data_IF_268726351454
#
_entry.id   IF_268726351454
#
_cell.length_a   1.000
_cell.length_b   1.000
_cell.length_c   1.000
_cell.angle_alpha   90.00
_cell.angle_beta   90.00
_cell.angle_gamma   90.00
#
_symmetry.space_group_name_H-M   'P 1'
#
loop_
_entity.id
_entity.type
_entity.pdbx_description
1 polymer ?
#
# COMPACT_ATOMS: atom_id res chain seq x y z
N UNK A 1 59.62 -9.98 34.40
CA UNK A 1 58.23 -9.55 33.92
C UNK A 1 57.67 -10.32 33.15
N UNK A 2 56.59 -11.56 33.29
CA UNK A 2 55.75 -11.90 32.74
C UNK A 2 54.56 -11.76 32.75
N UNK A 3 53.58 -11.52 31.80
CA UNK A 3 52.40 -10.86 31.14
C UNK A 3 51.72 -12.06 31.29
N UNK A 4 50.55 -12.30 31.78
CA UNK A 4 49.36 -13.66 31.70
C UNK A 4 48.51 -13.13 30.66
N UNK A 5 48.23 -14.29 29.27
CA UNK A 5 48.28 -14.04 28.33
C UNK A 5 46.73 -14.43 29.63
N UNK A 6 45.17 -13.47 28.60
CA UNK A 6 44.01 -13.99 28.80
C UNK A 6 42.99 -14.06 27.80
N UNK A 7 42.63 -16.16 28.16
CA UNK A 7 42.07 -16.45 26.98
C UNK A 7 40.62 -15.85 26.98
N UNK A 8 40.58 -15.27 25.85
CA UNK A 8 39.40 -15.02 25.31
C UNK A 8 38.29 -15.61 24.53
N UNK A 9 37.66 -16.53 25.50
CA UNK A 9 36.54 -17.29 25.04
C UNK A 9 35.78 -17.40 24.23
N UNK A 10 36.09 -17.76 22.86
CA UNK A 10 34.87 -17.93 21.36
C UNK A 10 33.65 -17.68 21.70
N UNK A 11 32.82 -16.73 21.97
CA UNK A 11 31.19 -16.85 22.04
C UNK A 11 30.74 -17.85 20.72
N UNK A 12 30.52 -18.54 20.83
CA UNK A 12 29.68 -19.66 19.96
C UNK A 12 29.19 -18.73 18.68
N UNK A 13 29.45 -19.16 17.52
CA UNK A 13 28.96 -17.76 16.60
C UNK A 13 27.05 -18.55 16.31
N UNK A 14 26.42 -17.65 16.09
CA UNK A 14 24.74 -17.87 16.29
C UNK A 14 24.40 -18.31 14.59
N UNK A 15 24.41 -19.63 15.02
CA UNK A 15 23.49 -20.03 13.67
C UNK A 15 22.45 -19.53 13.33
N UNK A 16 22.45 -18.67 11.94
CA UNK A 16 21.42 -18.05 11.23
C UNK A 16 20.31 -18.97 11.19
N UNK A 17 19.23 -18.75 11.32
CA UNK A 17 18.09 -20.08 10.77
C UNK A 17 18.44 -19.98 9.30
N UNK A 18 18.21 -21.29 9.11
CA UNK A 18 18.63 -21.58 7.68
C UNK A 18 16.68 -21.28 6.55
N UNK A 19 16.73 -20.64 5.83
CA UNK A 19 15.51 -20.02 4.87
C UNK A 19 15.01 -21.25 4.84
N UNK A 20 13.64 -21.01 5.50
CA UNK A 20 12.75 -22.46 5.00
C UNK A 20 12.58 -22.44 3.29
N UNK A 21 12.67 -23.94 2.97
CA UNK A 21 12.47 -24.30 1.19
C UNK A 21 11.23 -24.07 1.10
N UNK A 22 10.73 -22.99 0.11
CA UNK A 22 9.09 -23.17 -0.76
C UNK A 22 9.23 -23.92 -1.69
N UNK A 23 8.22 -24.87 -1.85
CA UNK A 23 8.69 -25.63 -3.05
C UNK A 23 7.30 -25.49 -3.99
N UNK A 24 6.85 -25.29 -5.27
CA UNK A 24 6.06 -25.14 -5.90
C UNK A 24 4.73 -26.92 -5.61
N UNK A 25 5.21 -27.74 -5.47
CA UNK A 25 4.53 -28.67 -4.88
C UNK A 25 3.56 -28.41 -3.90
N UNK A 26 4.21 -28.07 -2.33
CA UNK A 26 3.40 -27.64 -1.49
C UNK A 26 2.16 -26.14 -1.57
N UNK A 27 2.48 -25.62 -2.96
CA UNK A 27 1.28 -24.86 -2.77
C UNK A 27 0.06 -24.97 -2.79
N UNK A 28 -0.87 -24.44 -1.49
CA UNK A 28 -2.49 -24.62 -1.50
C UNK A 28 -2.72 -23.23 -1.67
N UNK A 29 -4.00 -23.37 -2.11
CA UNK A 29 -5.03 -22.13 -2.44
C UNK A 29 -5.86 -21.73 -0.94
N UNK A 30 -5.69 -20.55 -0.54
CA UNK A 30 -6.58 -20.46 -0.02
C UNK A 30 -8.06 -20.25 0.57
N UNK A 31 -7.93 -20.99 1.52
CA UNK A 31 -9.38 -21.62 2.37
C UNK A 31 -10.20 -20.43 2.38
N UNK A 32 -9.91 -19.10 2.45
CA UNK A 32 -10.85 -17.77 2.38
C UNK A 32 -10.77 -17.40 1.24
N UNK A 33 -11.63 -16.53 0.80
CA UNK A 33 -11.71 -15.68 -0.62
C UNK A 33 -12.13 -13.96 0.43
N UNK A 34 -11.38 -12.98 0.23
CA UNK A 34 -11.72 -11.75 0.15
C UNK A 34 -12.33 -11.18 -0.72
N UNK A 35 -13.13 -10.57 -0.37
CA UNK A 35 -14.54 -10.30 -1.34
C UNK A 35 -14.55 -8.58 -1.60
N UNK A 36 -13.55 -8.11 -0.83
CA UNK A 36 -13.95 -6.40 -1.07
C UNK A 36 -13.09 -6.06 0.75
N UNK A 37 -12.12 -5.00 0.14
CA UNK A 37 -11.56 -4.21 1.23
C UNK A 37 -11.74 -2.74 1.46
N UNK A 38 -12.53 -1.99 2.82
CA UNK A 38 -12.37 -1.17 2.55
C UNK A 38 -11.36 -0.70 4.18
N UNK A 39 -10.10 0.05 3.59
CA UNK A 39 -9.48 0.74 4.71
C UNK A 39 -9.81 2.20 4.96
N UNK A 40 -9.10 2.57 6.34
CA UNK A 40 -9.09 3.56 6.83
C UNK A 40 -8.11 4.15 7.59
N UNK A 41 -7.58 5.14 6.97
CA UNK A 41 -6.14 5.23 7.80
C UNK A 41 -6.28 7.12 8.79
N UNK A 42 -6.29 6.70 9.98
CA UNK A 42 -5.84 8.27 10.53
C UNK A 42 -4.49 8.07 10.46
N UNK A 43 -3.55 9.09 9.63
CA UNK A 43 -2.45 9.20 9.37
C UNK A 43 -1.58 10.08 10.14
N UNK A 44 -0.88 9.47 11.41
CA UNK A 44 0.29 10.27 11.67
C UNK A 44 1.70 9.62 11.34
N UNK A 45 2.60 10.13 11.63
CA UNK A 45 4.03 9.80 11.60
C UNK A 45 4.24 9.26 12.83
N UNK A 46 4.00 9.20 13.59
CA UNK A 46 4.01 8.69 14.44
C UNK A 46 3.00 7.74 15.65
N UNK A 47 2.19 7.46 15.08
CA UNK A 47 1.21 6.87 15.58
C UNK A 47 0.05 6.98 14.55
N UNK A 48 0.08 6.02 13.47
CA UNK A 48 -0.83 5.80 12.77
C UNK A 48 -1.95 4.71 12.76
N UNK A 49 -3.46 4.59 13.26
CA UNK A 49 -4.10 4.00 13.98
C UNK A 49 -4.64 3.42 12.00
N UNK A 50 -4.91 2.21 12.06
CA UNK A 50 -5.26 1.47 10.47
C UNK A 50 -6.16 0.43 10.98
N UNK A 51 -7.59 0.99 10.30
CA UNK A 51 -8.88 0.18 10.10
C UNK A 51 -9.38 -0.28 9.35
N UNK A 52 -9.15 -1.77 9.60
CA UNK A 52 -9.54 -2.86 8.03
C UNK A 52 -11.15 -3.26 8.18
N UNK A 53 -11.85 -3.29 6.78
CA UNK A 53 -12.97 -4.02 7.06
C UNK A 53 -12.99 -4.92 5.60
N UNK A 54 -12.69 -6.07 5.56
CA UNK A 54 -12.94 -7.43 4.85
C UNK A 54 -14.16 -8.23 5.00
N UNK A 55 -14.71 -8.17 3.74
CA UNK A 55 -15.60 -9.30 3.58
C UNK A 55 -15.06 -10.52 2.95
N UNK A 56 -15.30 -11.85 4.11
CA UNK A 56 -14.69 -13.26 4.14
C UNK A 56 -15.65 -14.10 3.19
N UNK A 57 -15.56 -15.10 2.23
CA UNK A 57 -16.31 -16.39 2.20
C UNK A 57 -15.19 -17.47 2.31
N UNK A 58 -15.95 -18.71 2.94
CA UNK A 58 -15.02 -19.72 2.79
C UNK A 58 -15.07 -20.07 1.36
N UNK A 59 -13.64 -20.71 0.65
CA UNK A 59 -13.61 -21.33 -0.51
C UNK A 59 -14.45 -22.54 -1.25
N UNK A 60 -15.43 -22.51 -2.01
CA UNK A 60 -16.10 -23.81 -2.20
C UNK A 60 -15.08 -25.35 -2.41
N UNK A 61 -15.43 -26.39 -0.94
CA UNK A 61 -14.42 -27.50 -1.17
C UNK A 61 -12.94 -27.06 0.12
N UNK A 62 -13.16 -25.95 0.45
CA UNK A 62 -12.40 -25.81 2.04
C UNK A 62 -13.09 -26.36 3.15
N UNK A 63 -12.27 -26.87 4.67
CA UNK A 63 -12.32 -27.60 5.37
C UNK A 63 -13.74 -26.99 6.11
N UNK A 64 -14.63 -27.43 6.52
CA UNK A 64 -15.90 -26.42 7.12
C UNK A 64 -15.44 -25.78 8.09
N UNK A 65 -14.27 -26.13 9.11
CA UNK A 65 -13.73 -26.04 10.73
C UNK A 65 -12.32 -25.10 9.88
N UNK A 66 -12.11 -24.40 8.89
CA UNK A 66 -11.01 -24.20 8.43
C UNK A 66 -10.85 -22.81 9.09
N UNK A 67 -9.94 -22.65 9.63
CA UNK A 67 -9.22 -21.42 10.42
C UNK A 67 -9.00 -20.22 9.21
N UNK A 68 -9.78 -18.67 9.33
CA UNK A 68 -8.70 -17.52 8.68
C UNK A 68 -7.43 -17.19 9.29
N UNK A 69 -6.50 -17.64 8.47
CA UNK A 69 -5.37 -17.20 8.85
C UNK A 69 -4.69 -15.84 8.20
N UNK A 70 -4.19 -14.64 8.79
CA UNK A 70 -4.29 -13.64 8.41
C UNK A 70 -2.18 -12.82 8.99
N UNK A 71 -1.50 -12.74 8.00
CA UNK A 71 -0.20 -12.38 8.28
C UNK A 71 -0.14 -10.97 8.79
N UNK A 72 0.73 -10.53 9.59
CA UNK A 72 0.91 -9.09 10.26
C UNK A 72 2.22 -9.32 10.87
N UNK A 73 2.85 -7.95 11.22
CA UNK A 73 4.12 -7.99 11.34
C UNK A 73 4.30 -6.59 11.72
N UNK A 74 4.92 -6.41 13.20
CA UNK A 74 5.06 -4.78 13.71
C UNK A 74 3.83 -4.21 14.41
N UNK A 75 2.31 -5.01 14.33
CA UNK A 75 1.50 -4.47 14.78
C UNK A 75 1.07 -4.51 15.87
N UNK A 76 0.47 -3.37 16.64
CA UNK A 76 -0.35 -3.54 17.93
C UNK A 76 -1.58 -3.28 17.94
N UNK A 77 -2.63 -4.77 18.06
CA UNK A 77 -3.75 -4.76 17.73
C UNK A 77 -4.27 -4.03 18.63
N UNK A 78 -5.44 -3.11 18.38
CA UNK A 78 -6.09 -2.57 19.17
C UNK A 78 -7.80 -3.22 19.15
N UNK A 79 -8.15 -3.84 18.37
CA UNK A 79 -9.58 -4.83 18.10
C UNK A 79 -9.70 -5.38 17.00
N UNK A 80 -10.59 -6.35 17.12
CA UNK A 80 -11.05 -7.59 16.24
C UNK A 80 -12.73 -7.76 16.36
N UNK A 81 -13.56 -7.91 15.49
CA UNK A 81 -14.46 -7.58 15.81
C UNK A 81 -15.03 -8.62 14.19
N UNK A 82 -16.08 -9.15 14.65
CA UNK A 82 -16.90 -10.19 13.31
C UNK A 82 -18.34 -10.04 13.25
N UNK A 83 -18.47 -9.45 12.18
CA UNK A 83 -20.14 -8.78 11.67
C UNK A 83 -19.96 -7.65 12.50
N UNK A 84 -21.31 -7.19 13.68
CA UNK A 84 -21.34 -6.21 14.26
C UNK A 84 -20.96 -6.40 15.72
N UNK A 85 -20.16 -7.49 16.61
CA UNK A 85 -20.02 -8.22 17.28
C UNK A 85 -18.38 -7.84 17.20
N UNK A 86 -17.63 -7.13 18.27
CA UNK A 86 -16.55 -6.96 18.80
C UNK A 86 -15.88 -8.51 19.66
N UNK A 87 -15.14 -8.98 18.98
CA UNK A 87 -14.56 -10.24 19.62
C UNK A 87 -13.72 -9.83 21.18
N UNK A 88 -13.98 -10.27 22.32
CA UNK A 88 -12.69 -10.24 23.34
C UNK A 88 -11.52 -11.15 23.11
N UNK A 89 -10.27 -10.73 23.50
CA UNK A 89 -9.21 -11.02 23.11
C UNK A 89 -8.65 -12.76 23.38
N UNK A 90 -9.56 -13.22 24.10
CA UNK A 90 -9.55 -14.84 24.16
C UNK A 90 -9.90 -15.53 22.80
N UNK A 91 -11.06 -14.73 22.09
CA UNK A 91 -11.79 -15.31 20.85
C UNK A 91 -10.41 -15.48 19.72
N UNK A 92 -9.41 -14.76 19.51
CA UNK A 92 -8.23 -14.89 18.63
C UNK A 92 -7.15 -15.38 19.40
N UNK A 93 -6.43 -15.86 18.55
CA UNK A 93 -4.78 -16.30 18.92
C UNK A 93 -3.56 -15.62 17.96
N UNK A 94 -3.22 -14.47 18.23
CA UNK A 94 -1.57 -14.11 17.78
C UNK A 94 -0.23 -14.71 18.27
N UNK A 95 0.08 -15.71 16.77
CA UNK A 95 1.44 -16.14 17.13
C UNK A 95 2.34 -16.01 16.27
N UNK A 96 3.43 -16.24 16.17
CA UNK A 96 4.64 -15.88 15.18
C UNK A 96 4.02 -14.93 13.75
N UNK A 97 3.75 -13.94 13.61
CA UNK A 97 3.24 -13.24 13.16
C UNK A 97 1.55 -13.95 12.17
N UNK A 98 1.04 -14.13 12.67
CA UNK A 98 -0.13 -14.84 12.51
C UNK A 98 -1.33 -14.32 13.26
N UNK A 99 -2.37 -13.70 12.72
CA UNK A 99 -3.70 -13.83 13.41
C UNK A 99 -4.57 -14.91 12.92
N UNK A 100 -5.01 -15.57 13.74
CA UNK A 100 -6.11 -16.85 13.75
C UNK A 100 -7.07 -16.92 14.24
N UNK A 101 -7.91 -16.92 13.30
CA UNK A 101 -9.58 -16.66 13.74
C UNK A 101 -10.63 -18.09 13.51
N UNK A 102 -11.15 -19.16 14.20
CA UNK A 102 -11.81 -20.53 14.27
C UNK A 102 -13.00 -20.38 14.77
N UNK A 103 -13.74 -21.13 14.05
CA UNK A 103 -15.23 -21.87 13.82
C UNK A 103 -16.15 -20.64 13.36
N UNK A 104 -15.28 -19.96 12.27
CA UNK A 104 -16.08 -19.14 11.15
C UNK A 104 -17.24 -19.26 10.64
N UNK A 105 -18.30 -18.60 10.66
CA UNK A 105 -19.34 -18.86 9.74
C UNK A 105 -18.82 -18.83 8.10
N UNK A 106 -19.51 -19.50 7.06
CA UNK A 106 -19.02 -19.61 5.77
C UNK A 106 -18.97 -17.95 5.04
N UNK A 107 -19.85 -17.42 5.30
CA UNK A 107 -19.63 -15.54 4.65
C UNK A 107 -19.66 -14.52 6.44
N UNK A 108 -18.76 -13.82 6.19
CA UNK A 108 -19.21 -12.58 7.59
C UNK A 108 -17.92 -11.79 7.31
N UNK A 109 -18.20 -10.74 7.71
CA UNK A 109 -17.26 -9.46 7.72
C UNK A 109 -16.50 -9.33 9.06
N UNK A 110 -15.00 -9.27 8.62
CA UNK A 110 -13.63 -9.45 9.66
C UNK A 110 -13.55 -7.95 9.97
N UNK A 111 -13.49 -7.20 10.65
CA UNK A 111 -13.08 -5.50 11.37
C UNK A 111 -11.86 -6.03 12.26
N UNK A 112 -10.58 -5.39 11.93
CA UNK A 112 -9.23 -5.50 12.30
C UNK A 112 -9.10 -3.88 12.49
N UNK A 113 -8.57 -3.88 13.76
CA UNK A 113 -8.10 -2.22 14.01
C UNK A 113 -6.42 -2.33 14.52
N UNK A 114 -5.65 -1.80 14.01
CA UNK A 114 -4.37 -1.80 14.82
C UNK A 114 -3.69 -0.35 14.67
N UNK A 115 -2.11 -0.15 15.62
CA UNK A 115 -1.51 1.30 15.78
C UNK A 115 -0.18 0.27 15.08
N UNK A 116 0.31 1.61 14.22
CA UNK A 116 1.65 1.37 13.67
C UNK A 116 2.45 2.75 13.94
N UNK A 117 3.70 2.81 13.62
CA UNK A 117 4.44 3.94 13.63
C UNK A 117 5.65 3.64 12.48
N UNK A 118 5.55 4.60 11.50
CA UNK A 118 5.61 4.98 10.92
C UNK A 118 7.41 5.46 10.89
N UNK A 119 7.71 6.34 11.19
CA UNK A 119 8.75 7.50 11.79
C UNK A 119 9.52 6.34 12.57
N UNK A 120 9.38 4.99 12.65
CA UNK A 120 10.10 4.02 13.26
C UNK A 120 10.38 3.14 12.92
N UNK A 121 9.72 3.13 11.19
CA UNK A 121 9.79 1.90 10.20
C UNK A 121 10.70 2.40 9.92
N UNK A 122 12.00 1.12 9.77
CA UNK A 122 13.52 1.42 9.22
C UNK A 122 13.53 0.61 8.08
N UNK A 123 12.37 -0.79 8.12
CA UNK A 123 12.76 -1.70 7.09
C UNK A 123 12.30 -1.06 5.61
N UNK A 124 12.11 -0.15 5.55
CA UNK A 124 11.16 0.92 4.15
C UNK A 124 10.22 -0.22 3.46
N UNK A 125 9.61 -1.01 4.47
CA UNK A 125 8.56 -1.87 4.40
C UNK A 125 6.77 -1.97 5.06
N UNK A 126 5.80 -1.63 4.47
CA UNK A 126 4.50 -0.98 4.47
C UNK A 126 5.19 0.04 4.50
N UNK A 127 3.81 1.20 5.67
CA UNK A 127 3.75 2.43 5.41
C UNK A 127 5.11 3.15 6.07
N UNK A 128 5.66 3.76 5.99
CA UNK A 128 7.61 4.25 6.52
C UNK A 128 7.10 6.16 5.89
N UNK A 129 7.66 7.13 7.14
CA UNK A 129 7.77 8.01 6.55
C UNK A 129 9.15 8.38 6.02
N UNK A 130 9.58 9.24 5.26
CA UNK A 130 10.62 9.82 4.50
C UNK A 130 10.36 11.05 4.59
N UNK A 131 11.46 11.93 4.86
CA UNK A 131 11.30 13.67 5.61
C UNK A 131 10.00 14.12 6.07
N UNK A 132 9.12 14.85 5.70
CA UNK A 132 7.54 15.18 5.70
C UNK A 132 6.63 14.05 4.79
N UNK A 133 7.64 13.00 4.39
CA UNK A 133 6.08 12.32 3.49
C UNK A 133 5.44 11.32 4.23
N UNK A 134 4.45 10.37 4.06
CA UNK A 134 4.23 9.58 4.72
C UNK A 134 3.99 8.27 3.10
N UNK A 135 4.70 7.18 2.94
CA UNK A 135 4.48 6.61 1.72
C UNK A 135 4.34 5.29 2.37
N UNK A 136 4.22 4.10 1.18
CA UNK A 136 4.18 2.75 1.20
C UNK A 136 4.89 2.05 0.14
N UNK A 137 5.79 0.63 0.79
CA UNK A 137 5.88 0.11 -0.39
C UNK A 137 5.93 -1.58 0.35
N UNK A 138 4.89 -2.26 -0.66
CA UNK A 138 4.47 -3.29 -0.34
C UNK A 138 4.82 -4.34 -0.50
N UNK A 139 5.70 -4.44 -1.94
CA UNK A 139 6.18 -5.48 -2.73
C UNK A 139 7.64 -6.39 -1.73
N UNK A 140 7.73 -7.53 -1.79
CA UNK A 140 6.78 -8.27 -1.83
C UNK A 140 5.85 -8.57 -0.47
N UNK A 141 5.92 -8.64 0.54
CA UNK A 141 5.11 -9.01 2.05
C UNK A 141 5.26 -7.75 2.61
N UNK A 142 5.04 -6.42 2.11
CA UNK A 142 5.03 -4.88 2.91
C UNK A 142 3.49 -4.71 4.00
N UNK A 143 2.53 -5.77 3.18
CA UNK A 143 1.00 -5.19 3.29
C UNK A 143 1.06 -5.73 4.42
N UNK A 144 1.68 -6.90 4.88
CA UNK A 144 0.98 -6.83 6.77
C UNK A 144 1.99 -6.21 7.65
N UNK A 145 2.35 -5.59 7.13
CA UNK A 145 2.82 -3.93 8.49
C UNK A 145 2.54 -2.93 8.42
N UNK A 146 1.18 -3.44 7.37
CA UNK A 146 -0.01 -1.94 7.61
C UNK A 146 -0.99 -2.67 8.56
N UNK A 147 -1.78 -3.93 8.25
CA UNK A 147 -3.18 -4.29 9.04
C UNK A 147 -2.77 -5.69 8.69
N UNK A 148 -3.64 -6.31 9.42
CA UNK A 148 -4.09 -8.09 9.37
C UNK A 148 -4.50 -8.43 7.99
N UNK A 149 -3.77 -8.94 7.17
CA UNK A 149 -4.35 -9.52 5.94
C UNK A 149 -3.70 -11.19 5.79
N UNK A 150 -4.14 -11.45 4.44
CA UNK A 150 -3.76 -12.61 3.50
C UNK A 150 -2.73 -12.04 2.74
N UNK A 151 -1.55 -11.78 3.63
CA UNK A 151 -0.37 -10.91 2.42
C UNK A 151 0.16 -12.03 1.63
N UNK A 152 -0.83 -12.14 0.37
CA UNK A 152 -0.09 -13.07 -0.51
C UNK A 152 -0.69 -12.57 -2.16
N UNK A 153 0.44 -13.46 -3.39
CA UNK A 153 0.17 -12.54 -4.56
C UNK A 153 -1.20 -12.84 -4.94
N UNK A 154 -1.95 -14.22 -4.86
CA UNK A 154 -3.22 -15.20 -5.14
C UNK A 154 -4.29 -14.39 -4.35
N UNK A 155 -4.28 -13.91 -3.60
CA UNK A 155 -5.82 -13.13 -2.73
C UNK A 155 -5.96 -11.56 -3.41
N UNK A 156 -7.04 -11.64 -4.54
CA UNK A 156 -7.56 -10.95 -5.61
C UNK A 156 -8.56 -10.06 -4.53
N UNK A 157 -8.43 -8.64 -4.50
CA UNK A 157 -9.74 -7.89 -4.08
C UNK A 157 -9.83 -6.50 -4.21
N UNK A 158 -10.93 -6.05 -4.49
CA UNK A 158 -11.17 -4.63 -4.67
C UNK A 158 -10.90 -3.57 -3.22
N UNK A 159 -10.69 -2.31 -3.40
CA UNK A 159 -9.87 -1.63 -2.46
C UNK A 159 -10.65 -0.78 -2.44
N UNK A 160 -11.31 0.02 -1.07
CA UNK A 160 -11.86 1.26 -1.14
C UNK A 160 -10.78 1.93 -0.04
N UNK A 161 -9.98 2.92 0.15
CA UNK A 161 -9.12 3.91 1.44
C UNK A 161 -9.78 5.38 1.74
N UNK A 162 -9.93 5.11 3.09
CA UNK A 162 -9.84 6.39 3.72
C UNK A 162 -9.13 6.85 4.04
N UNK A 163 -7.99 8.31 3.57
CA UNK A 163 -7.24 8.80 3.76
C UNK A 163 -7.64 9.78 4.69
N UNK A 164 -7.56 9.78 6.03
CA UNK A 164 -7.58 10.73 7.21
C UNK A 164 -6.25 11.57 7.40
N UNK A 165 -5.94 12.89 7.67
CA UNK A 165 -4.73 13.31 8.07
C UNK A 165 -4.83 14.98 8.74
N UNK A 166 -4.05 15.86 9.24
CA UNK A 166 -4.06 17.14 9.65
C UNK A 166 -3.71 17.69 8.08
N UNK A 167 -4.29 18.44 7.85
CA UNK A 167 -4.52 19.26 6.70
C UNK A 167 -2.56 20.53 6.47
N UNK A 168 -1.93 20.94 7.90
CA UNK A 168 -1.08 21.70 8.04
C UNK A 168 -0.08 20.71 7.84
N UNK A 169 -0.03 19.43 7.59
CA UNK A 169 1.27 18.34 7.70
C UNK A 169 0.86 17.92 6.26
N UNK A 170 -0.19 17.22 6.14
CA UNK A 170 -0.59 16.28 4.64
C UNK A 170 -1.48 16.70 3.87
N UNK A 171 -1.08 18.08 3.32
CA UNK A 171 -2.33 18.20 2.12
C UNK A 171 -2.92 17.90 0.85
N UNK A 172 -1.92 16.61 0.71
CA UNK A 172 -2.08 15.80 -0.10
C UNK A 172 -2.29 14.20 0.29
N UNK A 173 -2.96 13.60 -0.18
CA UNK A 173 -3.94 12.26 -0.01
C UNK A 173 -3.62 11.60 -1.19
N UNK A 174 -2.96 10.56 -1.58
CA UNK A 174 -3.15 9.91 -2.64
C UNK A 174 -3.31 8.76 -2.32
N UNK A 175 -3.94 7.86 -3.09
CA UNK A 175 -3.94 6.06 -2.86
C UNK A 175 -4.14 5.10 -4.38
N UNK A 176 -4.12 4.36 -4.39
CA UNK A 176 -4.78 3.67 -5.71
C UNK A 176 -6.30 3.96 -6.72
N UNK A 177 -6.63 4.26 -7.32
CA UNK A 177 -7.43 3.71 -8.23
C UNK A 177 -7.96 5.35 -8.22
N UNK A 178 -9.40 5.36 -8.24
CA UNK A 178 -10.35 6.72 -8.26
C UNK A 178 -10.75 7.80 -7.27
N UNK A 179 -9.89 9.11 -7.41
CA UNK A 179 -10.82 10.02 -6.40
C UNK A 179 -12.20 9.75 -6.40
N UNK A 180 -12.74 9.55 -4.94
CA UNK A 180 -14.07 9.86 -5.15
C UNK A 180 -14.71 11.17 -4.68
N UNK A 181 -15.31 11.72 -5.68
CA UNK A 181 -16.45 12.79 -4.88
C UNK A 181 -16.92 12.57 -3.00
N UNK A 182 -16.76 13.65 -2.46
CA UNK A 182 -17.40 13.40 -0.89
C UNK A 182 -18.70 13.08 -1.21
N UNK A 183 -19.57 13.05 -1.74
CA UNK A 183 -21.01 12.59 -1.74
C UNK A 183 -21.37 11.50 -2.57
N UNK A 184 -20.39 10.75 -2.87
CA UNK A 184 -20.38 9.68 -3.66
C UNK A 184 -20.85 8.36 -3.06
N UNK A 185 -21.88 7.53 -3.89
CA UNK A 185 -22.31 6.63 -2.61
C UNK A 185 -21.32 5.62 -2.27
N UNK A 186 -20.52 5.01 -3.53
CA UNK A 186 -19.37 4.25 -2.33
C UNK A 186 -18.66 5.19 -1.85
N UNK A 187 -18.19 6.35 -2.08
CA UNK A 187 -17.80 6.70 -0.11
C UNK A 187 -18.65 7.11 0.91
N UNK A 188 -19.82 6.73 1.00
CA UNK A 188 -20.99 6.99 1.83
C UNK A 188 -21.10 5.20 2.58
N UNK A 189 -20.56 4.61 1.54
CA UNK A 189 -20.72 3.36 2.02
C UNK A 189 -19.42 2.81 2.74
N UNK A 190 -18.45 3.05 2.20
CA UNK A 190 -17.00 3.16 2.13
C UNK A 190 -16.86 3.55 3.91
N UNK A 191 -17.58 5.04 4.30
CA UNK A 191 -17.40 5.15 6.20
C UNK A 191 -18.55 4.61 6.56
N UNK A 192 -19.74 4.33 6.33
CA UNK A 192 -21.04 3.43 6.76
C UNK A 192 -20.60 1.86 7.34
N UNK A 193 -18.92 1.69 6.40
CA UNK A 193 -18.39 -0.05 7.10
C UNK A 193 -17.74 -0.08 8.07
N UNK A 194 -17.52 0.78 8.76
CA UNK A 194 -16.66 1.70 9.78
C UNK A 194 -17.12 1.63 10.90
N UNK A 195 -18.71 1.36 11.37
CA UNK A 195 -19.34 1.67 12.02
C UNK A 195 -18.83 0.73 13.55
N UNK A 196 -18.14 -0.33 13.28
CA UNK A 196 -18.17 -1.59 13.97
C UNK A 196 -17.04 -0.73 15.06
N UNK A 197 -16.05 -0.95 14.97
CA UNK A 197 -15.20 -0.40 16.01
C UNK A 197 -14.91 1.61 15.91
N UNK A 198 -13.84 1.85 16.80
CA UNK A 198 -14.05 2.76 17.30
C UNK A 198 -13.18 3.78 16.59
N UNK A 199 -13.23 4.80 15.85
CA UNK A 199 -12.35 5.52 15.18
C UNK A 199 -11.72 6.37 15.76
N UNK A 200 -10.26 7.02 15.43
CA UNK A 200 -9.78 8.02 16.53
C UNK A 200 -10.44 9.00 16.25
N UNK A 201 -10.83 9.96 17.76
CA UNK A 201 -10.87 11.27 17.32
C UNK A 201 -10.33 12.19 16.45
N UNK A 202 -10.54 12.86 15.64
CA UNK A 202 -10.00 14.31 14.45
C UNK A 202 -10.47 15.54 15.29
N UNK A 203 -9.89 16.76 14.90
CA UNK A 203 -9.94 17.90 15.99
C UNK A 203 -10.65 18.58 14.00
N UNK A 204 -10.72 19.94 14.23
CA UNK A 204 -10.76 20.86 12.15
C UNK A 204 -9.74 20.99 11.60
N UNK A 205 -8.67 20.59 11.87
CA UNK A 205 -8.03 20.23 11.26
C UNK A 205 -7.60 19.05 10.09
N UNK A 206 -8.23 18.35 10.63
CA UNK A 206 -8.58 17.17 9.48
C UNK A 206 -9.08 17.10 8.51
N UNK A 207 -8.62 16.63 7.49
CA UNK A 207 -9.60 16.28 6.22
C UNK A 207 -9.48 14.85 5.91
N UNK A 208 -10.08 14.37 5.00
CA UNK A 208 -10.44 13.36 4.42
C UNK A 208 -10.37 13.29 3.05
N UNK A 209 -9.61 12.21 2.09
CA UNK A 209 -10.07 11.54 0.89
C UNK A 209 -9.98 10.47 0.71
N UNK A 210 -11.36 10.09 -0.15
CA UNK A 210 -11.73 8.29 -0.13
C UNK A 210 -11.20 8.30 -1.77
N UNK A 211 -10.63 7.03 -1.73
CA UNK A 211 -10.37 6.28 -3.06
C UNK A 211 -10.93 5.34 -3.23
N UNK A 212 -11.05 4.60 -4.57
CA UNK A 212 -12.20 3.60 -4.91
C UNK A 212 -10.73 3.57 -6.49
N UNK A 213 -10.33 1.41 -6.04
CA UNK A 213 -10.21 0.84 -6.91
C UNK A 213 -11.02 -0.35 -6.95
N UNK A 214 -11.73 -0.21 -8.06
CA UNK A 214 -12.67 -1.26 -8.59
C UNK A 214 -12.26 -3.00 -9.20
N UNK A 215 -11.01 -2.86 -9.78
CA UNK A 215 -10.57 -3.57 -10.49
C UNK A 215 -9.63 -4.73 -9.07
N UNK A 216 -10.12 -6.04 -8.88
CA UNK A 216 -9.17 -6.66 -8.30
C UNK A 216 -7.63 -6.67 -8.40
N UNK A 217 -7.23 -6.42 -7.21
CA UNK A 217 -5.44 -6.77 -7.15
C UNK A 217 -5.23 -7.43 -6.26
N UNK A 218 -4.01 -8.25 -6.05
CA UNK A 218 -2.91 -8.35 -4.84
C UNK A 218 -2.81 -7.23 -3.80
N UNK A 219 -2.38 -7.35 -2.78
CA UNK A 219 -2.19 -6.64 -1.46
C UNK A 219 -0.86 -5.69 -1.75
N UNK A 220 0.01 -6.42 -2.90
CA UNK A 220 1.60 -5.95 -3.24
C UNK A 220 1.69 -4.81 -4.08
N UNK A 221 0.14 -4.87 -4.61
CA UNK A 221 0.20 -3.29 -5.42
C UNK A 221 -0.51 -2.44 -4.68
N UNK A 222 -0.92 -2.57 -3.38
CA UNK A 222 -1.46 -1.18 -2.48
C UNK A 222 -0.38 0.07 -1.97
N UNK A 223 -0.68 0.89 -2.39
CA UNK A 223 -0.17 2.33 -2.46
C UNK A 223 -0.95 3.45 -1.69
N UNK A 224 -0.25 3.84 -0.88
CA UNK A 224 -0.48 5.44 -0.45
C UNK A 224 0.37 6.40 -0.07
N UNK A 225 0.04 7.49 -0.40
CA UNK A 225 1.38 8.99 -0.33
C UNK A 225 0.50 9.95 0.38
N UNK A 226 1.34 10.40 1.54
CA UNK A 226 0.65 11.70 2.08
C UNK A 226 1.80 12.40 2.41
N UNK A 227 1.26 13.91 2.03
CA UNK A 227 2.62 14.63 2.30
C UNK A 227 2.37 16.48 1.86
N UNK A 228 3.34 17.19 1.72
CA UNK A 228 3.10 18.35 0.79
C UNK A 228 3.70 18.47 -0.54
N UNK A 229 3.40 17.63 -1.93
CA UNK A 229 2.96 17.86 -2.74
C UNK A 229 2.73 18.78 -3.61
N UNK A 230 3.67 19.07 -5.00
CA UNK A 230 2.82 19.76 -5.78
C UNK A 230 2.51 18.50 -6.71
N UNK A 231 1.84 19.19 -8.03
CA UNK A 231 1.82 18.10 -9.49
C UNK A 231 1.71 18.71 -10.46
N UNK A 232 2.27 18.34 -11.19
CA UNK A 232 2.82 18.51 -12.94
C UNK A 232 1.43 17.41 -13.63
N UNK A 233 0.56 18.38 -14.01
CA UNK A 233 -0.40 17.05 -15.13
C UNK A 233 -0.98 17.51 -16.31
N UNK A 234 -1.69 16.86 -16.97
CA UNK A 234 -1.79 16.61 -18.11
C UNK A 234 -3.39 15.79 -18.16
N UNK A 235 -3.97 16.45 -19.69
CA UNK A 235 -5.07 15.39 -19.67
C UNK A 235 -5.08 14.58 -20.92
N UNK A 236 -5.04 13.65 -21.15
CA UNK A 236 -4.52 12.63 -22.27
C UNK A 236 -5.80 11.98 -22.99
N UNK A 237 -5.91 11.91 -23.87
CA UNK A 237 -6.72 11.36 -25.28
C UNK A 237 -6.71 10.11 -25.24
N UNK A 238 -7.40 9.01 -24.18
CA UNK A 238 -7.14 7.77 -24.92
C UNK A 238 -7.52 7.34 -26.49
N UNK A 239 -7.43 6.21 -27.49
CA UNK A 239 -7.92 5.68 -28.29
C UNK A 239 -9.43 5.93 -28.78
N UNK A 240 -10.38 5.44 -27.54
CA UNK A 240 -11.43 5.37 -27.51
C UNK A 240 -12.37 7.09 -27.37
N UNK A 241 -11.22 7.88 -27.35
CA UNK A 241 -11.53 9.12 -27.00
C UNK A 241 -11.69 9.80 -25.52
N UNK A 242 -11.75 8.59 -24.59
CA UNK A 242 -12.27 9.00 -22.92
C UNK A 242 -10.77 9.70 -22.86
N UNK A 243 -11.28 10.58 -21.66
CA UNK A 243 -10.23 11.63 -21.50
C UNK A 243 -9.38 11.17 -20.17
N UNK A 244 -8.37 10.85 -19.59
CA UNK A 244 -7.52 10.38 -18.34
C UNK A 244 -7.20 11.69 -17.93
N UNK A 245 -6.51 11.64 -16.86
CA UNK A 245 -5.64 12.43 -15.91
C UNK A 245 -4.32 11.73 -15.56
N UNK A 246 -3.30 12.68 -16.07
CA UNK A 246 -2.01 11.78 -16.14
C UNK A 246 -1.22 13.09 -14.90
N UNK A 247 -0.69 12.70 -13.46
CA UNK A 247 -0.31 13.22 -12.82
C UNK A 247 1.27 12.66 -12.41
N UNK A 248 2.38 14.02 -12.27
CA UNK A 248 3.33 13.64 -11.53
C UNK A 248 3.42 14.42 -10.49
N UNK A 249 3.52 14.00 -9.29
CA UNK A 249 3.80 14.41 -7.92
C UNK A 249 5.07 14.28 -7.57
N UNK A 250 5.49 15.35 -7.11
CA UNK A 250 6.59 15.49 -5.95
C UNK A 250 6.75 16.48 -5.27
N UNK A 251 7.59 17.06 -4.43
CA UNK A 251 8.25 17.99 -2.93
C UNK A 251 7.86 19.27 -4.13
N UNK A 252 7.22 20.50 -4.11
CA UNK A 252 7.02 21.64 -4.59
C UNK A 252 8.29 22.31 -5.35
N UNK A 253 9.74 22.25 -4.46
CA UNK A 253 10.58 22.47 -5.06
C UNK A 253 11.65 21.51 -6.29
N UNK A 254 10.93 20.52 -6.50
CA UNK A 254 11.30 19.47 -7.62
C UNK A 254 10.51 19.72 -8.75
N UNK A 255 9.36 20.44 -8.84
CA UNK A 255 8.60 20.50 -9.54
C UNK A 255 8.43 20.58 -11.24
N UNK A 256 9.51 21.51 -11.51
CA UNK A 256 9.73 21.78 -12.49
C UNK A 256 11.08 20.92 -13.17
N UNK A 257 11.25 19.94 -12.94
CA UNK A 257 12.00 19.00 -13.44
C UNK A 257 11.69 17.61 -13.50
N UNK A 258 10.41 17.65 -13.86
CA UNK A 258 9.01 16.65 -14.22
C UNK A 258 8.58 16.77 -15.51
N UNK A 259 8.87 17.43 -16.24
CA UNK A 259 7.94 17.67 -17.67
C UNK A 259 8.56 16.45 -18.53
N UNK A 260 9.71 15.95 -18.04
CA UNK A 260 10.01 14.79 -19.46
C UNK A 260 8.97 13.94 -19.14
N UNK A 261 9.31 13.43 -17.44
CA UNK A 261 8.59 12.21 -17.03
C UNK A 261 7.30 12.27 -17.58
N UNK A 262 6.64 13.41 -17.01
CA UNK A 262 5.10 13.68 -17.75
C UNK A 262 4.81 13.28 -19.47
N UNK A 263 5.61 13.56 -20.09
CA UNK A 263 6.07 13.34 -21.40
C UNK A 263 5.97 11.62 -22.03
N UNK A 264 7.01 11.02 -21.15
CA UNK A 264 7.03 10.10 -21.30
C UNK A 264 6.20 8.56 -20.80
N UNK A 265 5.60 9.22 -19.86
CA UNK A 265 4.03 8.61 -19.61
C UNK A 265 2.66 8.57 -20.56
N UNK A 266 2.80 9.55 -21.21
CA UNK A 266 1.87 9.92 -22.76
C UNK A 266 2.09 9.01 -23.47
N UNK A 267 3.75 8.82 -23.68
CA UNK A 267 4.20 8.28 -25.12
C UNK A 267 4.34 6.45 -24.77
N UNK A 268 4.29 5.97 -23.31
CA UNK A 268 4.06 4.89 -23.23
C UNK A 268 2.69 4.32 -23.20
N UNK A 269 1.79 5.26 -22.24
CA UNK A 269 0.23 4.54 -22.55
C UNK A 269 -0.09 4.78 -24.45
N UNK A 270 0.02 5.74 -25.02
CA UNK A 270 -0.12 5.80 -26.31
C UNK A 270 0.41 4.49 -27.34
N UNK A 271 1.84 4.09 -26.57
CA UNK A 271 2.43 2.78 -27.20
C UNK A 271 1.70 1.27 -26.95
N UNK A 272 1.47 1.09 -25.49
CA UNK A 272 0.72 0.25 -25.16
C UNK A 272 -1.02 -0.01 -25.79
N UNK A 273 -1.36 1.34 -25.90
CA UNK A 273 -2.92 1.32 -27.01
C UNK A 273 -2.60 0.35 -28.04
N UNK A 274 -1.42 1.52 -28.75
CA UNK A 274 -1.14 0.51 -30.30
C UNK A 274 -0.73 -0.44 -29.96
N UNK A 275 0.20 -1.25 -29.36
CA UNK A 275 0.48 -2.59 -29.55
C UNK A 275 -0.08 -3.59 -28.95
N UNK A 276 -1.12 -3.26 -27.99
CA UNK A 276 -1.66 -3.97 -27.20
C UNK A 276 -3.23 -4.09 -27.38
N UNK A 277 -3.70 -2.81 -27.62
CA UNK A 277 -5.37 -2.47 -27.73
C UNK A 277 -5.81 -2.41 -26.83
N UNK A 278 -4.99 -1.90 -25.90
CA UNK A 278 -5.34 -1.57 -24.45
C UNK A 278 -5.50 -0.31 -23.81
N UNK A 279 -6.44 -0.15 -22.97
CA UNK A 279 -6.66 0.89 -22.91
C UNK A 279 -6.53 1.67 -21.36
N UNK A 280 -5.84 2.59 -20.51
CA UNK A 280 -5.77 2.76 -19.51
C UNK A 280 -6.92 2.66 -19.00
N UNK A 281 -7.01 1.84 -17.88
CA UNK A 281 -8.74 1.44 -17.13
C UNK A 281 -9.48 2.55 -16.07
N UNK A 282 -8.59 3.14 -15.49
CA UNK A 282 -8.71 3.81 -14.40
C UNK A 282 -8.74 5.54 -15.28
N UNK A 283 -9.75 6.32 -14.40
CA UNK A 283 -9.61 7.53 -14.74
C UNK A 283 -8.51 8.70 -14.48
N UNK A 284 -7.02 8.07 -13.75
CA UNK A 284 -6.36 8.87 -13.39
C UNK A 284 -4.69 7.72 -13.46
N UNK A 285 -3.75 8.74 -14.21
CA UNK A 285 -2.90 7.45 -13.54
C UNK A 285 -1.51 8.60 -12.62
N UNK A 286 -0.66 8.17 -11.83
CA UNK A 286 -0.20 9.11 -10.98
C UNK A 286 1.45 8.08 -10.44
N UNK A 287 2.32 9.23 -10.81
CA UNK A 287 3.77 8.94 -10.74
C UNK A 287 4.17 9.73 -9.39
N UNK A 288 4.38 9.18 -8.32
CA UNK A 288 5.37 9.96 -7.00
C UNK A 288 6.60 9.70 -6.63
N UNK A 289 7.37 11.00 -7.03
CA UNK A 289 8.71 10.89 -6.94
C UNK A 289 9.33 11.03 -5.56
N UNK A 290 9.62 9.87 -4.73
CA UNK A 290 10.51 9.80 -3.75
C UNK A 290 11.41 9.61 -3.64
N UNK A 291 12.25 10.47 -2.91
CA UNK A 291 13.30 10.78 -2.90
C UNK A 291 14.41 9.72 -1.82
N UNK A 292 14.08 8.60 -1.22
CA UNK A 292 14.53 7.89 -0.41
C UNK A 292 13.62 6.29 -0.58
N UNK A 293 13.85 5.83 -2.10
CA UNK A 293 13.15 4.73 -2.43
C UNK A 293 14.66 4.15 -2.70
N UNK A 294 13.76 2.30 -2.30
CA UNK A 294 14.74 1.34 -2.42
C UNK A 294 14.63 0.45 -3.96
N UNK A 295 13.95 1.27 -4.66
CA UNK A 295 14.24 0.55 -5.96
C UNK A 295 13.92 1.68 -6.89
N UNK A 296 14.19 1.07 -8.22
CA UNK A 296 13.81 2.27 -9.46
C UNK A 296 12.12 2.84 -9.62
N UNK A 297 11.11 1.98 -9.32
CA UNK A 297 10.07 2.46 -9.33
C UNK A 297 9.55 0.77 -8.65
N UNK A 298 8.01 1.40 -8.07
CA UNK A 298 6.99 0.38 -7.98
C UNK A 298 5.75 0.50 -9.12
N UNK A 299 5.07 -0.74 -9.71
CA UNK A 299 4.43 -0.55 -10.24
C UNK A 299 2.60 -0.69 -9.71
N UNK A 300 2.75 0.07 -8.51
CA UNK A 300 1.52 0.17 -7.73
C UNK A 300 0.09 0.70 -8.64
N UNK A 301 -0.95 -0.43 -8.78
CA UNK A 301 -2.37 0.16 -9.75
C UNK A 301 -2.44 1.63 -9.51
N UNK A 302 -2.45 2.54 -10.99
CA UNK A 302 -2.62 3.76 -10.71
C UNK A 302 -2.18 4.99 -9.86
N UNK A 303 -0.76 4.14 -8.68
CA UNK A 303 -0.27 5.13 -7.96
C UNK A 303 1.35 4.62 -8.37
N UNK A 304 1.98 4.64 -9.13
CA UNK A 304 3.48 4.21 -9.12
C UNK A 304 4.20 5.20 -8.58
N UNK A 305 5.05 4.50 -7.78
CA UNK A 305 6.34 5.34 -6.69
C UNK A 305 7.79 5.46 -7.47
N UNK A 306 7.82 6.01 -7.55
CA UNK A 306 9.82 6.39 -8.32
C UNK A 306 10.58 6.72 -7.05
N UNK A 307 11.65 6.15 -7.49
CA UNK A 307 12.86 6.87 -7.03
C UNK A 307 12.84 7.91 -8.13
N UNK A 308 13.19 9.12 -7.13
CA UNK A 308 13.04 10.81 -7.66
C UNK A 308 14.59 10.78 -8.94
N UNK A 309 15.36 10.07 -8.90
CA UNK A 309 16.50 9.76 -9.96
C UNK A 309 15.93 9.62 -11.24
N UNK A 310 14.83 8.56 -11.76
CA UNK A 310 14.16 8.39 -12.55
C UNK A 310 12.75 9.06 -13.25
N UNK A 311 12.57 10.71 -12.15
CA UNK A 311 11.80 11.33 -12.60
C UNK A 311 12.08 12.18 -13.10
N UNK A 312 13.51 13.40 -12.34
CA UNK A 312 13.80 14.39 -12.70
C UNK A 312 14.59 14.20 -13.69
N UNK A 313 14.38 15.46 -14.94
CA UNK A 313 15.74 15.83 -15.66
C UNK A 313 15.06 17.40 -15.52
N UNK A 314 16.41 18.11 -15.16
CA UNK A 314 17.10 19.06 -15.52
C UNK A 314 17.65 19.74 -16.73
N UNK A 315 17.17 19.86 -17.90
CA UNK A 315 17.26 20.12 -19.27
C UNK A 315 18.53 21.24 -19.61
N UNK A 316 19.06 21.89 -18.11
CA UNK A 316 20.76 22.54 -18.05
C UNK A 316 21.55 21.45 -17.34
N UNK A 317 21.57 19.95 -16.76
CA UNK A 317 22.26 19.44 -16.22
C UNK A 317 22.23 17.93 -17.04
N UNK A 318 20.93 17.65 -16.78
CA UNK A 318 21.02 16.09 -17.25
C UNK A 318 21.42 16.24 -18.80
N UNK A 319 22.31 14.60 -18.76
CA UNK A 319 22.63 13.89 -19.51
C UNK A 319 21.47 13.11 -20.55
N UNK A 320 21.93 13.14 -21.40
CA UNK A 320 20.61 11.97 -22.64
C UNK A 320 21.20 10.62 -22.31
N UNK A 321 21.52 10.17 -21.07
CA UNK A 321 21.62 9.24 -20.99
C UNK A 321 20.30 9.40 -19.05
N UNK A 322 20.45 10.18 -18.78
CA UNK A 322 19.63 10.49 -17.60
C UNK A 322 17.83 10.29 -18.02
N UNK A 323 17.44 11.21 -19.18
CA UNK A 323 16.79 11.16 -20.21
C UNK A 323 15.92 9.61 -20.60
N UNK A 324 16.87 8.88 -21.57
CA UNK A 324 17.00 8.34 -21.53
C UNK A 324 16.65 6.54 -20.35
N UNK A 325 17.23 6.57 -19.52
CA UNK A 325 16.64 5.98 -17.93
C UNK A 325 15.34 6.19 -17.72
N UNK A 326 14.85 7.63 -17.26
CA UNK A 326 13.70 8.15 -17.17
C UNK A 326 12.47 7.65 -17.86
N UNK A 327 12.74 8.02 -19.45
CA UNK A 327 11.99 6.95 -20.20
C UNK A 327 11.62 5.71 -20.52
N UNK A 328 12.91 4.61 -20.23
CA UNK A 328 13.16 3.40 -20.22
C UNK A 328 12.19 2.36 -19.20
N UNK A 329 12.32 3.57 -17.94
CA UNK A 329 11.40 3.24 -16.51
C UNK A 329 10.27 3.18 -15.84
N UNK A 330 9.70 4.43 -17.12
CA UNK A 330 8.48 4.53 -16.87
C UNK A 330 7.70 4.03 -18.20
N UNK A 331 8.16 3.60 -18.92
CA UNK A 331 8.06 2.78 -19.86
C UNK A 331 7.95 1.16 -19.00
N UNK A 332 8.49 0.41 -18.30
CA UNK A 332 9.04 -0.40 -18.05
C UNK A 332 7.64 -0.75 -17.26
N UNK A 333 6.89 0.73 -16.01
CA UNK A 333 6.33 0.24 -15.54
C UNK A 333 4.58 0.04 -16.13
#
# INVERSE_FOLDING_TARGET
MTFPATSQSAQPASVLPQPTVVRREDYREPDWLAEGLVLHFALDAQDTVVTAVCRYRRRPGAAADAPLRLDGEALETLGVAIDDQVLPQEAWVQDKGQLVLSNLPEHFTLHTQVRIHPSANLELSGLYATGSTLLTQCEAQGFRRITWFQDRPDVMTTYRVILQARRAQYPVLLSNGNLLAADAPAAAEARAALSVLPLPATDGDWHEAVWEDPFPKPCYLFALVAGNLAVNETRHRLASGRKVLLQVWTEPEQIHRTDFALRSLEKAIAWDEHRFGLELDLDRFMIVAAPDFNMGAMENKGLNIFNAKYVFADPFVATDTDFEWIESIIGHE
#
